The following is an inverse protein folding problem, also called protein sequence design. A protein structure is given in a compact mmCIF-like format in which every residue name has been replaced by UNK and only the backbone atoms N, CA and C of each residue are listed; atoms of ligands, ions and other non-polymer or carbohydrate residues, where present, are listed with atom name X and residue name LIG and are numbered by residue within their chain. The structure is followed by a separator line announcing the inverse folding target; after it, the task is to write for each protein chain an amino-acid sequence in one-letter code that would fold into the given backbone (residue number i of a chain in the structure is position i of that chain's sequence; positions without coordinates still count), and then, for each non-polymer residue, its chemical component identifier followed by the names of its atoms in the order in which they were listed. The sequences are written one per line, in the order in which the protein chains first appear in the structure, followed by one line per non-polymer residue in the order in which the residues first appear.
data_IF_113917855452
#
_entry.id   IF_113917855452
#
_cell.length_a   1.000
_cell.length_b   1.000
_cell.length_c   1.000
_cell.angle_alpha   90.00
_cell.angle_beta   90.00
_cell.angle_gamma   90.00
#
_symmetry.space_group_name_H-M   'P 1'
#
loop_
_entity.id
_entity.type
_entity.pdbx_description
1 polymer ?
#
# COMPACT_ATOMS: atom_id res chain seq x y z
N UNK A 1 13.35 -26.75 -15.81
CA UNK A 1 12.85 -26.66 -14.73
C UNK A 1 12.88 -25.24 -14.21
N UNK A 2 11.65 -24.86 -13.86
CA UNK A 2 10.73 -23.31 -14.07
C UNK A 2 10.63 -22.71 -12.39
N UNK A 3 11.46 -22.19 -12.39
CA UNK A 3 11.78 -21.29 -11.15
C UNK A 3 10.40 -20.79 -10.84
N UNK A 4 9.61 -21.34 -9.57
CA UNK A 4 8.86 -20.39 -9.59
C UNK A 4 8.71 -18.70 -9.08
N UNK A 5 7.93 -17.85 -9.81
CA UNK A 5 8.44 -16.74 -9.90
C UNK A 5 8.34 -16.10 -8.41
N UNK A 6 9.27 -15.94 -7.54
CA UNK A 6 8.83 -14.89 -6.65
C UNK A 6 8.06 -13.96 -6.42
N UNK A 7 7.09 -14.04 -5.29
CA UNK A 7 5.96 -13.15 -4.89
C UNK A 7 6.19 -11.79 -4.93
N UNK A 8 5.46 -11.10 -6.12
CA UNK A 8 5.86 -9.77 -6.21
C UNK A 8 4.84 -9.18 -5.36
N UNK A 9 5.07 -8.18 -4.43
CA UNK A 9 5.04 -6.90 -3.62
C UNK A 9 4.56 -5.78 -3.85
N UNK A 10 3.76 -4.96 -3.59
CA UNK A 10 4.38 -3.18 -3.69
C UNK A 10 3.91 -2.90 -2.55
N UNK A 11 4.58 -1.76 -2.60
CA UNK A 11 5.45 -1.14 -1.11
C UNK A 11 5.19 0.65 -1.52
N UNK A 12 4.65 1.57 -0.55
CA UNK A 12 4.55 2.78 -0.70
C UNK A 12 6.07 3.35 -1.31
N UNK A 13 6.80 4.14 -2.05
CA UNK A 13 7.84 4.67 -2.16
C UNK A 13 7.97 5.63 -0.72
N UNK A 14 9.49 5.43 -0.86
CA UNK A 14 10.51 5.94 0.26
C UNK A 14 10.14 7.70 -0.17
N UNK A 15 9.76 8.48 0.71
CA UNK A 15 9.78 9.84 0.78
C UNK A 15 8.82 10.41 -0.33
N UNK A 16 8.00 9.87 -0.98
CA UNK A 16 7.12 10.05 -2.42
C UNK A 16 5.79 10.23 -1.40
N UNK A 17 4.63 11.26 -1.32
CA UNK A 17 3.71 11.33 -0.94
C UNK A 17 2.42 11.10 -2.18
N UNK A 18 0.87 10.54 -1.66
CA UNK A 18 0.25 10.36 -2.94
C UNK A 18 -0.05 12.13 -2.82
N UNK A 19 -0.70 11.93 -4.24
CA UNK A 19 -1.33 13.44 -4.86
C UNK A 19 -2.13 12.98 -5.94
N UNK A 20 -2.81 13.98 -6.14
CA UNK A 20 -4.14 14.65 -7.10
C UNK A 20 -3.57 14.94 -8.29
N UNK A 21 -4.23 14.32 -9.60
CA UNK A 21 -4.33 15.14 -11.10
C UNK A 21 -5.11 15.99 -10.92
N UNK A 22 -4.87 17.12 -11.14
CA UNK A 22 -6.19 18.14 -11.07
C UNK A 22 -6.71 18.16 -12.87
N UNK A 23 -6.36 17.90 -13.84
CA UNK A 23 -7.09 17.28 -14.98
C UNK A 23 -7.60 16.67 -15.26
N UNK A 24 -7.37 15.15 -14.51
CA UNK A 24 -8.48 14.32 -14.57
C UNK A 24 -9.16 14.05 -13.32
N UNK A 25 -8.61 14.20 -12.14
CA UNK A 25 -9.01 14.16 -11.17
C UNK A 25 -8.95 13.23 -10.07
N UNK A 26 -8.31 11.81 -10.58
CA UNK A 26 -7.09 10.94 -10.26
C UNK A 26 -6.42 11.15 -9.38
N UNK A 27 -6.48 10.44 -7.86
CA UNK A 27 -5.42 10.08 -6.78
C UNK A 27 -4.52 9.15 -7.33
N UNK A 28 -3.32 9.51 -7.42
CA UNK A 28 -2.25 8.49 -7.63
C UNK A 28 -1.23 8.11 -6.12
N UNK A 29 -0.89 6.62 -6.42
CA UNK A 29 -0.27 7.13 -5.08
C UNK A 29 1.09 6.31 -5.41
N UNK A 30 1.90 7.07 -4.93
CA UNK A 30 3.96 6.14 -5.64
C UNK A 30 4.05 4.82 -5.05
N UNK A 31 4.57 3.75 -5.94
CA UNK A 31 4.90 2.45 -4.99
C UNK A 31 5.91 2.17 -5.82
N UNK A 32 6.90 1.01 -5.32
CA UNK A 32 7.48 0.34 -5.41
C UNK A 32 7.06 -0.78 -5.43
N UNK A 33 7.59 -1.67 -6.93
CA UNK A 33 7.67 -2.89 -7.10
C UNK A 33 8.61 -4.03 -6.39
N UNK A 34 8.26 -4.85 -6.13
CA UNK A 34 9.67 -5.76 -5.37
C UNK A 34 9.40 -6.83 -5.69
N UNK A 35 10.51 -8.02 -6.03
CA UNK A 35 10.37 -9.31 -6.07
C UNK A 35 11.12 -9.62 -4.73
N UNK A 36 10.46 -10.13 -3.32
CA UNK A 36 10.93 -10.27 -2.22
C UNK A 36 11.99 -9.27 -1.94
N UNK A 37 12.69 -9.18 -1.75
CA UNK A 37 13.59 -7.79 -1.27
C UNK A 37 14.24 -6.80 -2.52
N UNK A 38 14.55 -7.58 -3.84
CA UNK A 38 14.99 -6.69 -5.18
C UNK A 38 13.85 -5.79 -5.19
N UNK A 39 13.94 -4.44 -5.91
CA UNK A 39 13.32 -3.83 -6.20
C UNK A 39 13.38 -3.68 -7.66
N UNK A 40 12.30 -4.03 -8.31
CA UNK A 40 11.59 -4.16 -9.79
C UNK A 40 11.75 -2.65 -10.56
N UNK A 41 10.79 -2.05 -9.87
CA UNK A 41 10.62 -0.89 -10.05
C UNK A 41 9.47 0.12 -9.73
N UNK A 42 9.28 1.65 -10.24
CA UNK A 42 8.69 2.37 -9.62
C UNK A 42 7.23 2.55 -10.48
N UNK A 43 5.92 2.36 -9.83
CA UNK A 43 4.77 2.19 -10.61
C UNK A 43 3.34 3.51 -9.85
N UNK A 44 2.69 4.25 -10.43
CA UNK A 44 1.45 5.02 -9.68
C UNK A 44 0.49 4.01 -9.14
N UNK A 45 0.00 3.96 -8.18
CA UNK A 45 -1.34 3.55 -8.05
C UNK A 45 -2.09 4.41 -8.81
N UNK A 46 -3.64 4.33 -9.70
CA UNK A 46 -4.04 5.13 -10.12
C UNK A 46 -5.41 4.95 -9.96
N UNK A 47 -6.42 5.50 -9.07
CA UNK A 47 -7.56 5.10 -8.79
C UNK A 47 -8.27 6.31 -9.52
N UNK A 48 -9.67 6.60 -10.06
CA UNK A 48 -10.39 7.94 -9.18
C UNK A 48 -11.05 7.93 -7.93
N UNK A 49 -11.18 9.48 -7.43
CA UNK A 49 -11.87 9.83 -6.55
C UNK A 49 -12.75 8.37 -5.67
N UNK A 50 -13.56 8.53 -6.79
CA UNK A 50 -14.67 7.61 -6.18
C UNK A 50 -14.37 5.56 -5.76
N UNK A 51 -13.15 5.40 -6.93
CA UNK A 51 -12.46 4.14 -6.08
C UNK A 51 -11.87 4.53 -5.14
N UNK A 52 -11.19 6.16 -5.08
CA UNK A 52 -10.31 6.12 -3.75
C UNK A 52 -11.21 5.53 -2.63
N UNK A 53 -12.26 6.84 -2.30
CA UNK A 53 -13.23 6.87 -1.80
C UNK A 53 -14.02 5.37 -0.98
N UNK A 54 -14.10 4.36 -2.44
CA UNK A 54 -14.98 3.29 -1.88
C UNK A 54 -13.64 2.23 -1.13
N UNK A 55 -12.57 1.92 -1.84
CA UNK A 55 -11.01 1.63 -1.10
C UNK A 55 -11.07 1.86 0.36
N UNK A 56 -11.40 3.12 0.32
CA UNK A 56 -10.88 3.58 1.63
C UNK A 56 -12.26 3.04 2.98
N UNK A 57 -13.09 3.56 2.38
CA UNK A 57 -14.88 2.63 3.35
C UNK A 57 -14.36 1.19 3.84
N UNK A 58 -13.84 0.45 2.36
CA UNK A 58 -13.31 -1.14 2.76
C UNK A 58 -12.31 -1.50 3.26
N UNK A 59 -11.29 -0.45 3.63
CA UNK A 59 -10.20 -0.97 4.57
C UNK A 59 -9.89 -0.33 6.03
N UNK A 60 -10.99 0.79 6.12
CA UNK A 60 -11.29 1.10 7.66
C UNK A 60 -11.73 0.42 8.50
N UNK A 61 -12.90 -0.81 8.63
CA UNK A 61 -12.56 -1.48 9.64
C UNK A 61 -11.54 -2.40 10.25
N UNK A 62 -10.64 -2.87 8.58
CA UNK A 62 -9.23 -3.65 9.05
C UNK A 62 -8.55 -2.96 9.80
N UNK A 63 -8.41 -1.82 9.29
CA UNK A 63 -6.78 -0.55 9.98
C UNK A 63 -7.31 -0.10 11.41
N UNK A 64 -9.28 0.06 11.87
CA UNK A 64 -9.47 0.19 13.24
C UNK A 64 -9.03 -1.42 14.13
N UNK A 65 -9.01 -2.33 13.47
CA UNK A 65 -8.63 -3.74 14.03
C UNK A 65 -7.56 -3.74 14.19
N UNK A 66 -6.71 -3.67 13.45
CA UNK A 66 -5.20 -3.33 13.07
C UNK A 66 -4.57 -2.68 14.16
N UNK A 67 -5.26 -1.62 15.04
CA UNK A 67 -4.92 -0.51 15.78
C UNK A 67 -5.36 -0.75 16.95
N UNK A 68 -6.00 -1.52 17.26
CA UNK A 68 -6.25 -2.44 18.43
C UNK A 68 -5.91 -3.33 18.99
N UNK A 69 -5.16 -4.45 17.69
CA UNK A 69 -4.29 -5.43 18.12
C UNK A 69 -2.80 -5.19 18.27
N UNK A 70 -2.47 -4.03 17.59
CA UNK A 70 -1.01 -3.42 17.88
C UNK A 70 -1.15 -2.67 19.63
N UNK A 71 -2.18 -2.12 19.97
CA UNK A 71 -2.35 -1.94 21.00
C UNK A 71 -2.11 -2.77 22.36
N UNK A 72 -2.97 -4.17 21.90
CA UNK A 72 -2.99 -5.05 23.17
C UNK A 72 -1.50 -5.79 22.72
N UNK A 73 -0.76 -5.92 22.04
CA UNK A 73 0.53 -6.82 22.33
C UNK A 73 1.20 -6.62 23.78
N UNK A 74 1.38 -6.70 24.66
CA UNK A 74 2.22 -6.48 26.07
C UNK A 74 3.55 -6.56 25.10
N UNK A 75 4.40 -5.66 25.63
CA UNK A 75 5.73 -5.15 25.64
C UNK A 75 6.52 -6.49 26.54
N UNK A 76 6.88 -7.86 25.78
CA UNK A 76 7.44 -8.79 26.59
C UNK A 76 9.02 -8.13 26.81
N UNK A 77 8.94 -7.80 27.79
CA UNK A 77 10.37 -6.74 28.66
C UNK A 77 11.15 -8.25 29.03
N UNK A 78 12.22 -8.26 28.31
CA UNK A 78 13.57 -9.15 28.38
C UNK A 78 14.28 -9.22 29.75
#
# INVERSE_FOLDING_TARGET
MDTPSAPWHASPRRDAAPYSDAQTGEVRIPLTLFSVDERIRDVDLVLSRTEGETFFEQLRPALTASIESAVRRPEVVK
#
